data_IF_968115838462
#
_entry.id   IF_968115838462
#
_cell.length_a   1.000
_cell.length_b   1.000
_cell.length_c   1.000
_cell.angle_alpha   90.00
_cell.angle_beta   90.00
_cell.angle_gamma   90.00
#
_symmetry.space_group_name_H-M   'P 1'
#
loop_
_entity.id
_entity.type
_entity.pdbx_description
1 polymer ?
#
# COMPACT_ATOMS: atom_id res chain seq x y z
N UNK A 1 15.00 4.25 4.29
CA UNK A 1 14.27 3.06 4.05
C UNK A 1 14.77 2.36 3.50
N UNK A 2 15.47 0.76 3.80
CA UNK A 2 15.66 0.07 3.43
C UNK A 2 14.31 -0.76 2.71
N UNK A 3 15.09 -1.80 1.70
CA UNK A 3 13.87 -2.50 0.81
C UNK A 3 14.93 -3.66 0.48
N UNK A 4 14.29 -5.17 1.12
CA UNK A 4 15.26 -6.52 0.51
C UNK A 4 13.90 -6.91 -0.06
N UNK A 5 14.11 -7.90 -1.11
CA UNK A 5 13.26 -9.18 -1.56
C UNK A 5 13.87 -10.61 -0.72
N UNK A 6 12.63 -10.89 -0.63
CA UNK A 6 12.82 -12.49 0.17
C UNK A 6 11.52 -13.25 -0.86
N UNK A 7 12.04 -14.66 -1.13
CA UNK A 7 11.47 -15.97 -1.69
C UNK A 7 11.69 -16.12 -2.95
N UNK A 8 11.16 -17.20 -3.89
CA UNK A 8 10.99 -17.37 -5.04
C UNK A 8 10.80 -16.42 -6.19
N UNK A 9 10.98 -16.44 -7.28
CA UNK A 9 10.65 -15.80 -8.31
C UNK A 9 9.09 -15.55 -9.01
N UNK A 10 8.49 -17.03 -8.10
CA UNK A 10 6.95 -16.66 -8.69
C UNK A 10 5.88 -15.90 -7.49
N UNK A 11 6.81 -16.10 -6.43
CA UNK A 11 6.19 -15.90 -5.01
C UNK A 11 7.15 -15.10 -4.36
N UNK A 12 7.71 -13.81 -4.81
CA UNK A 12 8.80 -12.96 -3.95
C UNK A 12 7.96 -12.19 -2.87
N UNK A 13 8.32 -11.47 -2.27
CA UNK A 13 7.51 -10.52 -1.31
C UNK A 13 8.94 -9.63 -1.06
N UNK A 14 8.39 -8.27 -0.65
CA UNK A 14 9.59 -7.14 -0.10
C UNK A 14 9.45 -6.92 1.53
N UNK A 15 10.54 -6.70 1.86
CA UNK A 15 10.71 -6.62 3.45
C UNK A 15 11.00 -5.16 3.47
N UNK A 16 10.19 -3.94 3.76
CA UNK A 16 10.66 -2.35 3.94
C UNK A 16 11.17 -2.04 5.26
N UNK A 17 12.11 -1.70 5.52
CA UNK A 17 12.54 -1.24 6.79
C UNK A 17 12.63 0.15 7.18
N UNK A 18 11.91 0.64 7.82
CA UNK A 18 10.94 1.91 8.46
C UNK A 18 11.92 2.40 8.99
N UNK A 19 12.71 3.39 9.56
CA UNK A 19 13.14 4.35 10.12
C UNK A 19 12.03 4.93 11.00
N UNK A 20 12.88 5.69 12.08
CA UNK A 20 11.34 6.72 12.52
C UNK A 20 11.33 7.94 12.00
N UNK A 21 9.80 8.15 11.73
CA UNK A 21 9.07 9.16 10.53
C UNK A 21 9.30 8.86 8.91
N UNK A 22 9.46 7.61 8.40
CA UNK A 22 9.57 7.21 7.45
C UNK A 22 8.05 6.35 7.48
N UNK A 23 7.96 6.87 5.61
CA UNK A 23 6.51 6.44 5.63
C UNK A 23 6.68 5.81 4.01
N UNK A 24 5.46 4.68 3.88
CA UNK A 24 5.64 3.90 2.32
C UNK A 24 4.18 3.69 2.44
N UNK A 25 3.83 3.96 0.86
CA UNK A 25 2.53 4.08 0.20
C UNK A 25 2.35 2.70 -0.44
N UNK A 26 1.33 1.57 -0.17
CA UNK A 26 1.61 0.18 -0.80
C UNK A 26 0.00 0.20 -1.55
N UNK A 27 -0.61 -1.08 -2.47
CA UNK A 27 -1.36 -0.91 -3.11
C UNK A 27 -2.81 -1.35 -1.88
N UNK A 28 -3.86 -1.91 -2.00
CA UNK A 28 -4.53 -2.05 -0.97
C UNK A 28 -4.34 -3.54 -0.88
N UNK A 29 -4.31 -4.05 -0.19
CA UNK A 29 -4.16 -5.28 0.05
C UNK A 29 -2.48 -5.70 0.06
N UNK A 30 -1.84 -5.48 -0.42
CA UNK A 30 0.10 -5.74 -0.58
C UNK A 30 0.35 -6.36 0.76
N UNK A 31 0.11 -5.77 1.20
CA UNK A 31 0.58 -5.96 2.91
C UNK A 31 0.12 -7.14 3.69
N UNK A 32 1.20 -8.12 4.05
CA UNK A 32 1.18 -9.35 4.15
C UNK A 32 1.42 -9.56 6.06
N UNK A 33 1.89 -8.99 6.45
CA UNK A 33 2.85 -8.42 8.11
C UNK A 33 3.30 -7.13 7.95
N UNK A 34 3.28 -6.62 9.68
CA UNK A 34 4.29 -5.45 9.60
C UNK A 34 4.33 -5.68 11.20
N UNK A 35 5.15 -5.36 12.06
CA UNK A 35 5.93 -5.57 13.16
C UNK A 35 4.78 -4.09 14.20
N UNK A 36 4.91 -4.54 15.46
CA UNK A 36 4.13 -3.50 16.08
C UNK A 36 4.05 -2.03 16.19
N UNK A 37 5.51 -1.57 15.64
CA UNK A 37 5.43 0.21 15.64
C UNK A 37 5.03 0.76 14.59
N UNK A 38 4.78 -0.35 13.91
CA UNK A 38 4.16 0.47 12.37
C UNK A 38 2.75 0.87 12.46
N UNK A 39 2.29 2.42 12.15
CA UNK A 39 1.21 2.66 12.08
C UNK A 39 0.43 2.47 9.85
N UNK A 40 -0.26 1.55 10.48
CA UNK A 40 -1.12 1.47 9.17
C UNK A 40 -2.62 2.86 8.69
N UNK A 41 -2.61 3.45 8.13
CA UNK A 41 -3.52 4.52 7.29
C UNK A 41 -4.11 4.17 5.64
N UNK A 42 -5.22 3.96 5.67
CA UNK A 42 -6.03 3.95 4.77
C UNK A 42 -6.64 5.41 3.68
N UNK A 43 -5.72 6.04 2.88
CA UNK A 43 -6.07 6.54 2.25
C UNK A 43 -6.49 6.59 0.82
N UNK A 44 -7.49 7.25 0.40
CA UNK A 44 -8.53 7.31 -0.79
C UNK A 44 -7.22 8.52 -1.61
N UNK A 45 -6.08 7.97 -2.51
CA UNK A 45 -5.74 8.97 -2.84
C UNK A 45 -6.73 9.33 -4.55
N UNK A 46 -6.76 10.91 -4.36
CA UNK A 46 -7.56 11.63 -5.28
C UNK A 46 -8.87 12.24 -4.40
N UNK A 47 -8.68 11.75 -3.20
CA UNK A 47 -10.13 12.35 -2.60
C UNK A 47 -11.26 11.57 -3.14
N UNK A 48 -12.40 11.50 -1.70
CA UNK A 48 -13.78 10.84 -1.96
C UNK A 48 -14.70 11.38 -3.06
N UNK A 49 -14.45 12.65 -3.29
CA UNK A 49 -15.59 12.67 -4.69
C UNK A 49 -14.90 12.19 -6.25
N UNK A 50 -13.50 12.07 -6.50
CA UNK A 50 -12.78 11.96 -7.58
C UNK A 50 -12.99 10.34 -7.36
N UNK A 51 -12.49 9.48 -6.08
CA UNK A 51 -12.52 8.20 -6.12
C UNK A 51 -13.73 7.45 -6.69
N UNK A 52 -15.18 8.63 -6.02
CA UNK A 52 -16.53 7.95 -6.24
C UNK A 52 -16.72 7.90 -7.64
N UNK A 53 -16.53 9.23 -8.43
CA UNK A 53 -16.62 9.56 -10.40
C UNK A 53 -15.72 8.67 -10.51
N UNK A 54 -15.02 8.28 -10.08
CA UNK A 54 -13.79 7.02 -10.96
C UNK A 54 -14.89 5.55 -10.73
N UNK A 55 -14.80 5.23 -9.72
CA UNK A 55 -15.69 4.03 -8.99
C UNK A 55 -16.79 4.00 -10.04
N UNK A 56 -17.70 4.92 -10.40
CA UNK A 56 -19.29 4.86 -10.90
C UNK A 56 -19.26 5.02 -12.56
N UNK A 57 -17.89 6.09 -12.85
CA UNK A 57 -18.34 6.22 -14.35
C UNK A 57 -17.31 5.43 -14.80
N UNK A 58 -16.07 5.24 -14.44
CA UNK A 58 -14.64 4.50 -14.97
C UNK A 58 -14.82 2.79 -14.76
N UNK A 59 -15.60 2.35 -13.95
CA UNK A 59 -15.30 1.07 -13.16
C UNK A 59 -13.77 0.63 -12.56
N UNK A 60 -13.41 1.67 -12.50
CA UNK A 60 -11.67 1.48 -11.97
C UNK A 60 -12.11 1.29 -10.39
N UNK A 61 -11.15 0.47 -9.19
CA UNK A 61 -10.94 0.65 -8.23
C UNK A 61 -10.99 2.10 -7.42
N UNK A 62 -11.62 2.32 -6.49
CA UNK A 62 -11.26 3.57 -5.69
C UNK A 62 -9.95 3.19 -4.94
N UNK A 63 -9.52 2.72 -4.96
CA UNK A 63 -8.39 2.17 -3.88
C UNK A 63 -6.34 2.36 -4.87
N UNK A 64 -6.27 2.79 -4.58
CA UNK A 64 -3.99 2.21 -4.92
C UNK A 64 -4.08 1.17 -4.16
#
# INVERSE_FOLDING_TARGET
>A
MEITEKGKSSFTHLIVTLSPNEEVVTESGAMASMDKGIDVRSELKGGIIKSIIRKIFGGESAFI
#
